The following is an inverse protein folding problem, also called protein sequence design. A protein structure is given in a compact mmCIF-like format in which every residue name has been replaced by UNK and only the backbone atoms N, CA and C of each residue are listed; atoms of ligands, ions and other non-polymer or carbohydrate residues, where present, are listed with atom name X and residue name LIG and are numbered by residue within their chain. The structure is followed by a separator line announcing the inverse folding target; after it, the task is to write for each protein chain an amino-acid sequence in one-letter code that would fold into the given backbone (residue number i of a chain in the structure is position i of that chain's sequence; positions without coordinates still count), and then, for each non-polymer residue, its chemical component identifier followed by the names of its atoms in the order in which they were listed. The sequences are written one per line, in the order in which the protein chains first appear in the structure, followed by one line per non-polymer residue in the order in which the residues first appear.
data_IF_455391460568
#
_entry.id   IF_455391460568
#
_cell.length_a   1.000
_cell.length_b   1.000
_cell.length_c   1.000
_cell.angle_alpha   90.00
_cell.angle_beta   90.00
_cell.angle_gamma   90.00
#
_symmetry.space_group_name_H-M   'P 1'
#
loop_
_entity.id
_entity.type
_entity.pdbx_description
1 polymer ?
#
# COMPACT_ATOMS: atom_id res chain seq x y z
N UNK A 1 19.58 18.04 -33.34
CA UNK A 1 19.15 17.82 -31.90
C UNK A 1 17.89 17.89 -31.99
N UNK A 2 16.81 16.88 -32.08
CA UNK A 2 15.48 17.22 -31.30
C UNK A 2 15.17 17.22 -30.14
N UNK A 3 14.10 18.72 -29.60
CA UNK A 3 14.29 18.50 -28.54
C UNK A 3 13.05 16.88 -27.61
N UNK A 4 13.30 16.67 -26.48
CA UNK A 4 12.50 15.93 -26.13
C UNK A 4 11.19 16.25 -25.63
N UNK A 5 10.13 15.63 -26.17
CA UNK A 5 9.02 15.80 -26.21
C UNK A 5 8.72 15.75 -24.73
N UNK A 6 7.96 16.44 -23.67
CA UNK A 6 7.68 17.24 -22.76
C UNK A 6 6.60 15.58 -22.73
N UNK A 7 6.81 14.88 -20.83
CA UNK A 7 6.42 13.93 -20.23
C UNK A 7 5.00 14.08 -20.66
N UNK A 8 4.37 13.19 -20.95
CA UNK A 8 2.79 13.20 -20.61
C UNK A 8 2.03 13.25 -19.10
N UNK A 9 1.74 14.11 -18.85
CA UNK A 9 1.35 14.78 -17.39
C UNK A 9 1.50 13.66 -16.07
N UNK A 10 1.95 14.09 -15.24
CA UNK A 10 0.89 12.76 -14.34
C UNK A 10 -0.50 13.40 -13.74
N UNK A 11 -1.19 12.86 -13.98
CA UNK A 11 -2.11 12.89 -13.10
C UNK A 11 -1.75 13.13 -11.68
N UNK A 12 -2.10 14.41 -10.86
CA UNK A 12 -1.59 14.26 -9.64
C UNK A 12 -3.09 13.56 -9.28
N UNK A 13 -3.38 12.94 -8.67
CA UNK A 13 -4.28 12.12 -8.12
C UNK A 13 -4.79 12.45 -6.84
N UNK A 14 -6.18 12.79 -6.50
CA UNK A 14 -6.48 13.91 -5.21
C UNK A 14 -6.17 12.37 -4.08
N UNK A 15 -5.16 13.79 -3.21
CA UNK A 15 -4.88 12.91 -2.04
C UNK A 15 -6.69 12.50 -1.28
N UNK A 16 -6.37 11.36 -0.36
CA UNK A 16 -7.09 11.24 0.68
C UNK A 16 -7.50 11.85 1.85
N UNK A 17 -8.26 12.30 2.54
CA UNK A 17 -8.78 12.92 3.90
C UNK A 17 -8.15 11.38 5.03
N UNK A 18 -7.39 11.61 5.48
CA UNK A 18 -7.07 11.09 6.87
C UNK A 18 -7.47 11.50 8.24
N UNK A 19 -8.13 10.44 8.58
CA UNK A 19 -8.76 10.66 9.85
C UNK A 19 -8.36 9.41 10.51
N UNK A 20 -7.94 10.30 11.38
CA UNK A 20 -7.79 8.98 13.36
C UNK A 20 -8.66 8.60 13.48
N UNK A 21 -8.64 7.53 13.09
CA UNK A 21 -10.39 6.21 14.00
C UNK A 21 -10.00 5.87 14.89
N UNK A 22 -8.68 5.76 16.16
CA UNK A 22 -8.45 4.43 16.85
C UNK A 22 -7.16 5.16 17.33
N UNK A 23 -6.50 5.24 18.66
CA UNK A 23 -5.33 4.62 19.15
C UNK A 23 -5.18 3.33 19.93
N UNK A 24 -3.95 2.69 19.74
CA UNK A 24 -4.14 1.71 20.30
C UNK A 24 -2.76 1.79 21.11
N UNK A 25 -2.64 1.13 22.65
CA UNK A 25 -1.76 1.29 23.27
C UNK A 25 -1.32 -0.19 24.24
N UNK A 26 -0.44 -1.01 23.01
CA UNK A 26 0.32 -2.42 23.92
C UNK A 26 0.45 -1.85 25.23
N UNK A 27 0.02 -2.63 25.94
CA UNK A 27 -0.02 -2.37 27.32
C UNK A 27 -0.63 -1.33 28.15
N UNK A 28 -1.00 -0.13 27.23
CA UNK A 28 -1.76 0.68 28.30
C UNK A 28 -0.31 1.73 28.72
N UNK A 29 0.88 1.53 28.31
CA UNK A 29 1.88 2.46 28.56
C UNK A 29 1.82 3.85 27.74
N UNK A 30 2.05 4.93 28.50
CA UNK A 30 1.92 6.39 27.86
C UNK A 30 0.81 7.24 27.43
N UNK A 31 -0.87 6.27 27.42
CA UNK A 31 -1.59 7.26 27.60
C UNK A 31 -1.92 8.56 29.03
N UNK A 32 -2.11 9.54 28.49
CA UNK A 32 -2.42 10.12 27.30
C UNK A 32 -1.31 10.99 26.72
N UNK A 33 0.01 10.58 27.53
CA UNK A 33 0.81 11.81 27.50
C UNK A 33 2.28 11.15 26.01
N UNK A 34 1.84 10.24 25.61
CA UNK A 34 2.64 9.86 24.17
C UNK A 34 1.80 9.62 23.35
N UNK A 35 2.29 9.62 22.12
CA UNK A 35 1.87 9.53 21.06
C UNK A 35 2.92 8.10 20.23
N UNK A 36 1.77 7.39 19.49
CA UNK A 36 2.09 6.17 19.40
C UNK A 36 2.92 6.57 17.82
N UNK A 37 4.12 5.85 17.68
CA UNK A 37 4.93 6.04 16.62
C UNK A 37 4.75 5.35 15.70
N UNK A 38 4.23 4.14 15.46
CA UNK A 38 3.52 3.43 14.70
C UNK A 38 2.26 4.14 14.31
N UNK A 39 1.87 3.59 12.87
CA UNK A 39 0.57 4.72 12.15
C UNK A 39 0.06 3.04 10.93
N UNK A 40 -1.31 2.67 11.05
CA UNK A 40 -1.86 2.43 10.19
C UNK A 40 -2.75 2.67 9.32
N UNK A 41 -2.81 2.50 8.16
CA UNK A 41 -3.92 2.96 7.01
C UNK A 41 -4.73 2.41 6.85
N UNK A 42 -6.26 2.29 6.77
CA UNK A 42 -7.17 2.06 5.96
C UNK A 42 -7.81 2.24 4.63
N UNK A 43 -7.39 2.24 3.63
CA UNK A 43 -7.94 2.56 2.19
C UNK A 43 -7.26 2.09 1.55
N UNK A 44 -7.27 3.52 0.09
CA UNK A 44 -6.96 2.61 -1.31
C UNK A 44 -4.91 3.13 -0.59
N UNK A 45 -4.27 2.42 -1.01
CA UNK A 45 -2.81 2.78 -1.12
C UNK A 45 -2.12 3.81 -2.11
N UNK A 46 -2.94 4.50 -3.40
CA UNK A 46 -2.30 5.23 -3.83
C UNK A 46 -2.92 6.94 -3.22
N UNK A 47 -4.07 6.68 -2.88
CA UNK A 47 -4.52 7.93 -2.12
C UNK A 47 -3.73 8.26 -1.13
N UNK A 48 -4.37 7.04 0.20
CA UNK A 48 -3.54 7.15 1.51
C UNK A 48 -2.19 7.60 0.91
N UNK A 49 -1.08 6.94 -0.22
CA UNK A 49 0.61 7.69 0.07
C UNK A 49 0.55 9.19 -0.84
N UNK A 50 -0.19 9.44 -1.75
CA UNK A 50 -0.73 11.13 -1.81
C UNK A 50 -0.99 12.10 -0.85
N UNK A 51 -1.44 11.78 0.11
CA UNK A 51 -1.96 11.96 1.18
C UNK A 51 -1.02 12.04 2.26
N UNK A 52 0.27 11.07 2.37
CA UNK A 52 1.05 11.37 3.00
C UNK A 52 2.64 12.32 2.52
N UNK A 53 2.28 12.50 1.35
CA UNK A 53 3.75 13.36 0.78
C UNK A 53 4.10 14.40 1.71
N UNK A 54 2.72 15.01 1.97
CA UNK A 54 3.03 16.61 2.49
C UNK A 54 4.19 16.82 3.63
N UNK A 55 3.91 15.78 4.60
CA UNK A 55 5.09 15.18 5.60
C UNK A 55 6.45 14.20 5.50
N UNK A 56 5.85 13.18 4.08
CA UNK A 56 7.03 12.40 4.30
C UNK A 56 7.81 12.01 2.53
N UNK A 57 7.27 12.80 1.78
CA UNK A 57 8.32 13.11 0.80
C UNK A 57 9.37 13.21 1.01
N UNK A 58 10.62 12.46 0.15
CA UNK A 58 11.77 12.55 0.68
C UNK A 58 12.78 11.92 2.05
N UNK A 59 11.64 11.18 2.97
CA UNK A 59 12.21 10.77 4.05
C UNK A 59 11.38 9.54 4.50
N UNK A 60 11.15 8.61 3.74
CA UNK A 60 11.15 6.73 4.12
C UNK A 60 12.18 6.48 3.26
N UNK A 61 13.06 5.80 4.57
CA UNK A 61 14.48 4.91 4.82
C UNK A 61 13.73 4.05 3.81
N UNK A 62 12.47 3.25 3.91
CA UNK A 62 12.78 1.81 3.50
C UNK A 62 11.12 1.28 3.18
N UNK A 63 11.02 0.59 1.51
CA UNK A 63 9.66 0.78 1.37
C UNK A 63 10.02 -0.60 0.95
N UNK A 64 9.50 -1.54 1.14
CA UNK A 64 8.64 -2.91 1.29
C UNK A 64 7.06 -3.38 0.84
N UNK A 65 7.36 -3.60 -0.71
CA UNK A 65 5.89 -4.02 -1.41
C UNK A 65 5.86 -5.31 -2.65
N UNK A 66 4.84 -5.96 -1.66
CA UNK A 66 4.50 -6.81 -2.17
C UNK A 66 2.81 -7.14 -3.41
N UNK A 67 3.31 -6.29 -4.05
CA UNK A 67 1.31 -6.47 -5.41
C UNK A 67 1.61 -7.53 -5.62
N UNK A 68 0.03 -7.60 -6.26
CA UNK A 68 -0.44 -8.79 -6.92
C UNK A 68 0.43 -9.28 -8.14
N UNK A 69 0.24 -10.32 -8.28
CA UNK A 69 1.43 -10.59 -9.30
C UNK A 69 1.15 -11.27 -10.49
N UNK A 70 0.16 -10.39 -10.81
CA UNK A 70 -0.69 -10.94 -12.72
C UNK A 70 -0.65 -12.26 -12.90
N UNK A 71 -1.00 -13.31 -12.04
CA UNK A 71 -1.46 -14.38 -11.94
C UNK A 71 -2.76 -14.90 -12.83
N UNK A 72 -3.71 -13.76 -12.66
CA UNK A 72 -5.14 -14.15 -13.26
C UNK A 72 -5.99 -14.68 -11.76
N UNK A 73 -5.55 -14.65 -10.67
CA UNK A 73 -6.66 -15.83 -9.85
C UNK A 73 -7.23 -14.63 -8.82
N UNK A 74 -8.10 -15.10 -8.09
CA UNK A 74 -8.97 -14.99 -7.18
C UNK A 74 -8.32 -15.32 -5.97
N UNK A 75 -7.39 -14.36 -4.87
CA UNK A 75 -7.75 -15.05 -3.60
C UNK A 75 -8.14 -14.45 -2.86
N UNK A 76 -9.13 -15.72 -1.93
CA UNK A 76 -9.64 -15.91 -0.66
C UNK A 76 -8.88 -15.13 0.20
N UNK A 77 -9.27 -14.47 1.28
CA UNK A 77 -8.51 -14.11 2.57
C UNK A 77 -9.33 -14.90 3.65
N UNK A 78 -8.60 -15.24 4.59
CA UNK A 78 -8.96 -15.84 5.35
C UNK A 78 -9.85 -14.79 7.28
N UNK A 79 -10.84 -14.98 6.88
CA UNK A 79 -11.12 -14.37 7.96
C UNK A 79 -11.67 -14.94 9.74
N UNK A 80 -11.41 -14.49 10.67
CA UNK A 80 -11.61 -15.24 11.48
C UNK A 80 -13.10 -14.97 12.10
N UNK A 81 -13.72 -15.82 12.74
CA UNK A 81 -14.88 -15.66 13.43
C UNK A 81 -14.91 -14.94 14.63
N UNK A 82 -14.61 -13.67 15.27
CA UNK A 82 -13.91 -13.48 16.35
C UNK A 82 -13.31 -14.33 17.03
N UNK A 83 -12.77 -15.38 17.19
CA UNK A 83 -12.58 -16.63 17.59
C UNK A 83 -10.77 -16.44 17.39
N UNK A 84 -10.24 -17.20 18.06
CA UNK A 84 -8.63 -17.27 17.43
C UNK A 84 -8.14 -17.74 16.31
N UNK A 85 -7.77 -16.38 15.73
CA UNK A 85 -7.32 -17.24 13.91
C UNK A 85 -6.43 -18.16 13.67
N UNK A 86 -5.97 -18.40 14.95
CA UNK A 86 -4.62 -19.36 14.92
C UNK A 86 -5.32 -21.30 14.81
N UNK A 87 -6.62 -21.23 14.82
CA UNK A 87 -7.67 -22.31 15.02
C UNK A 87 -9.10 -22.29 15.48
N UNK A 88 -9.10 -22.12 14.08
CA UNK A 88 -10.79 -22.34 13.72
C UNK A 88 -11.36 -23.15 13.31
N UNK A 89 -12.54 -23.60 13.32
CA UNK A 89 -13.24 -25.32 13.43
C UNK A 89 -13.93 -25.06 11.87
N UNK A 90 -13.73 -24.08 11.15
CA UNK A 90 -14.26 -23.71 9.96
C UNK A 90 -13.84 -22.19 9.41
N UNK A 91 -13.46 -22.27 8.12
CA UNK A 91 -12.83 -21.37 7.83
C UNK A 91 -13.73 -20.00 7.23
N UNK A 92 -14.38 -18.70 6.93
CA UNK A 92 -14.92 -17.77 6.64
C UNK A 92 -13.91 -17.17 5.38
N UNK A 93 -14.51 -17.72 4.03
CA UNK A 93 -13.86 -16.84 3.06
C UNK A 93 -14.19 -15.70 2.75
N UNK A 94 -13.69 -14.79 2.81
CA UNK A 94 -13.60 -12.93 2.21
C UNK A 94 -13.54 -13.40 0.89
N UNK A 95 -13.57 -12.67 -0.15
CA UNK A 95 -12.94 -11.96 -1.44
C UNK A 95 -11.34 -10.91 -1.52
N UNK A 96 -10.36 -12.03 -0.88
CA UNK A 96 -8.97 -11.03 -0.61
C UNK A 96 -8.96 -9.97 -1.71
N UNK A 97 -7.74 -9.35 -2.47
CA UNK A 97 -7.42 -8.76 -3.22
C UNK A 97 -7.58 -9.45 -4.96
N UNK A 98 -8.77 -8.58 -5.61
CA UNK A 98 -8.28 -9.34 -7.00
C UNK A 98 -7.38 -8.89 -7.67
N UNK A 99 -6.51 -10.27 -8.19
CA UNK A 99 -5.37 -9.98 -9.25
C UNK A 99 -5.83 -10.55 -10.48
N UNK A 100 -6.89 -9.73 -11.26
CA UNK A 100 -7.87 -10.42 -12.83
C UNK A 100 -7.44 -8.89 -13.41
N UNK A 101 -6.63 -9.13 -14.12
CA UNK A 101 -5.93 -8.00 -15.24
C UNK A 101 -6.52 -8.48 -16.67
N UNK A 102 -7.31 -7.33 -17.70
CA UNK A 102 -7.66 -7.80 -18.79
C UNK A 102 -6.02 -8.21 -20.14
N UNK A 103 -5.21 -7.36 -19.58
CA UNK A 103 -3.48 -7.46 -20.03
C UNK A 103 -2.63 -6.89 -19.22
N UNK A 104 -1.44 -7.00 -19.46
CA UNK A 104 0.04 -6.36 -19.21
C UNK A 104 -0.49 -4.70 -18.51
N UNK A 105 -0.92 -4.48 -19.88
CA UNK A 105 -1.16 -2.72 -19.70
C UNK A 105 -1.92 -2.13 -18.74
N UNK A 106 -2.86 -2.95 -18.39
CA UNK A 106 -3.80 -2.83 -17.57
C UNK A 106 -3.50 -2.97 -15.97
N UNK A 107 -2.54 -4.07 -15.80
CA UNK A 107 -1.67 -4.32 -14.53
C UNK A 107 -0.51 -3.22 -14.41
N UNK A 108 0.22 -2.67 -15.62
CA UNK A 108 1.06 -1.49 -15.39
C UNK A 108 0.29 -0.46 -15.32
N UNK A 109 -0.71 -0.32 -15.40
CA UNK A 109 -1.37 1.06 -15.28
C UNK A 109 -2.49 1.44 -13.79
N UNK A 110 -2.18 0.18 -12.95
CA UNK A 110 -2.11 0.20 -11.79
C UNK A 110 -0.84 0.29 -11.38
N UNK A 111 0.37 -0.56 -11.25
CA UNK A 111 1.38 0.06 -10.36
C UNK A 111 2.17 0.57 -10.47
N UNK A 112 2.08 1.20 -12.06
CA UNK A 112 2.79 2.52 -11.93
C UNK A 112 2.67 3.69 -10.86
N UNK A 113 1.81 4.29 -10.94
CA UNK A 113 1.55 5.79 -10.18
C UNK A 113 1.55 4.98 -9.07
N UNK A 114 1.37 3.96 -8.64
CA UNK A 114 1.82 3.30 -6.55
C UNK A 114 3.23 3.57 -6.48
N UNK A 115 4.30 2.91 -7.59
CA UNK A 115 5.75 2.97 -7.73
C UNK A 115 6.06 4.42 -8.11
N UNK A 116 5.19 5.56 -8.54
CA UNK A 116 5.65 6.70 -8.37
C UNK A 116 5.84 7.41 -7.42
N UNK A 117 4.89 7.18 -6.99
CA UNK A 117 4.09 7.83 -5.35
C UNK A 117 5.46 6.88 -4.46
N UNK A 118 5.55 5.74 -3.98
CA UNK A 118 6.68 5.03 -3.33
C UNK A 118 7.89 5.86 -3.72
N UNK A 119 8.37 5.94 -4.63
CA UNK A 119 9.58 7.06 -5.34
C UNK A 119 9.83 8.55 -4.85
N UNK A 120 8.60 9.13 -4.77
CA UNK A 120 8.99 10.35 -3.99
C UNK A 120 8.79 10.45 -3.07
N UNK A 121 8.03 9.16 -2.41
CA UNK A 121 8.44 9.26 -0.43
C UNK A 121 9.74 8.76 -0.29
N UNK A 122 10.61 8.11 -0.88
CA UNK A 122 11.78 7.54 -0.17
C UNK A 122 12.52 8.91 -0.34
N UNK A 123 13.69 8.23 1.05
CA UNK A 123 14.38 9.56 1.59
C UNK A 123 15.53 9.31 0.11
N UNK A 124 16.68 10.24 -0.45
CA UNK A 124 17.73 10.35 -1.48
C UNK A 124 18.31 8.64 -1.11
N UNK A 125 18.38 8.49 0.13
CA UNK A 125 19.22 6.89 -0.01
C UNK A 125 18.36 5.84 0.39
N UNK A 126 16.63 6.25 0.30
CA UNK A 126 16.39 5.08 0.73
C UNK A 126 16.03 3.89 -0.41
N UNK A 127 15.65 2.91 0.47
CA UNK A 127 15.25 1.48 -0.85
C UNK A 127 14.42 1.03 -0.86
N UNK A 128 13.87 0.53 -2.01
CA UNK A 128 12.84 0.32 -2.40
C UNK A 128 12.73 -1.37 -2.64
N UNK A 129 12.26 -2.43 -1.50
CA UNK A 129 12.45 -3.70 -2.05
C UNK A 129 10.74 -4.00 -2.53
N UNK A 130 10.65 -4.61 -3.87
CA UNK A 130 9.56 -4.62 -4.38
C UNK A 130 9.95 -6.33 -4.81
N UNK A 131 8.68 -7.28 -4.02
CA UNK A 131 8.38 -8.37 -4.54
C UNK A 131 7.47 -8.96 -5.60
N UNK A 132 8.65 -9.79 -6.28
CA UNK A 132 7.78 -9.83 -7.70
C UNK A 132 7.92 -11.74 -7.74
N UNK A 133 6.87 -12.58 -8.10
CA UNK A 133 7.29 -13.98 -8.52
C UNK A 133 6.80 -13.99 -9.78
N UNK A 134 7.70 -15.15 -10.62
CA UNK A 134 7.79 -15.17 -11.77
C UNK A 134 6.88 -17.04 -12.06
N UNK A 135 6.68 -17.70 -10.83
CA UNK A 135 5.99 -18.78 -10.75
C UNK A 135 4.60 -18.79 -10.47
N UNK A 136 3.79 -17.15 -10.08
CA UNK A 136 2.51 -16.84 -9.71
C UNK A 136 1.76 -17.34 -10.64
#
# INVERSE_FOLDING_TARGET
LPALAGRPGSAVEEPADLILEAVTYPQGCGYPEARPENHLFLGDNLKVMAALLPQYEGHIDLIYADPPFFTNKRYPARIGRGEDSRRPQEWQLAEGYADHWSDIDAYLAFLYPRLTLMHRLLAPTGTLYLHLDWHA
#
